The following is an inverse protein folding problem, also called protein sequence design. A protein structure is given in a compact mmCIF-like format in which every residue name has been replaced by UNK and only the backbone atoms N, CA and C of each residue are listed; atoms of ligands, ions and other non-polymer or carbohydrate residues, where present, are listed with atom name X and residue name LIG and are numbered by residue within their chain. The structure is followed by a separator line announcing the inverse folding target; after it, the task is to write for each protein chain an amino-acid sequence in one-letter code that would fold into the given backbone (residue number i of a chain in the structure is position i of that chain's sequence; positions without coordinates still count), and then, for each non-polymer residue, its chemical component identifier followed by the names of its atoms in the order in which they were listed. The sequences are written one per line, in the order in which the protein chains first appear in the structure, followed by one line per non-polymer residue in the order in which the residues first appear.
data_IF_195952658038
#
_entry.id   IF_195952658038
#
_cell.length_a   1.000
_cell.length_b   1.000
_cell.length_c   1.000
_cell.angle_alpha   90.00
_cell.angle_beta   90.00
_cell.angle_gamma   90.00
#
_symmetry.space_group_name_H-M   'P 1'
#
loop_
_entity.id
_entity.type
_entity.pdbx_description
1 polymer ?
#
# COMPACT_ATOMS: atom_id res chain seq x y z
N UNK A 1 22.47 -3.64 -6.56
CA UNK A 1 21.07 -3.25 -6.27
C UNK A 1 21.06 -2.03 -5.30
N UNK A 2 20.29 -1.35 -5.36
CA UNK A 2 20.10 -0.30 -4.45
C UNK A 2 18.96 -0.49 -3.25
N UNK A 3 19.69 -0.06 -1.99
CA UNK A 3 18.61 -0.60 -0.91
C UNK A 3 18.35 0.88 -0.31
N UNK A 4 16.83 0.38 -0.40
CA UNK A 4 15.96 1.29 -0.03
C UNK A 4 16.16 1.76 1.44
N UNK A 5 16.33 2.55 2.00
CA UNK A 5 16.22 3.17 3.48
C UNK A 5 16.06 4.59 3.97
N UNK A 6 15.37 4.14 5.03
CA UNK A 6 14.52 5.52 5.30
C UNK A 6 13.46 5.98 5.17
N UNK A 7 13.61 7.53 4.37
CA UNK A 7 12.43 8.41 3.27
C UNK A 7 12.12 7.13 2.37
N UNK A 8 13.12 6.81 1.59
CA UNK A 8 12.87 6.25 0.10
C UNK A 8 12.01 4.48 1.07
N UNK A 9 12.08 3.62 1.99
CA UNK A 9 11.15 3.14 1.63
C UNK A 9 9.85 3.07 2.55
N UNK A 10 9.90 4.26 3.52
CA UNK A 10 8.45 4.93 3.61
C UNK A 10 7.75 5.29 2.33
N UNK A 11 8.68 5.81 1.48
CA UNK A 11 7.62 5.87 0.37
C UNK A 11 6.95 4.80 -0.75
N UNK A 12 8.10 4.28 -0.44
CA UNK A 12 7.91 2.45 -1.27
C UNK A 12 6.59 2.03 -0.30
N UNK A 13 6.26 1.72 1.56
CA UNK A 13 4.98 1.33 1.56
C UNK A 13 3.66 1.96 1.74
N UNK A 14 4.33 3.31 1.42
CA UNK A 14 3.52 4.17 0.91
C UNK A 14 2.48 4.00 0.35
N UNK A 15 3.35 4.14 -1.09
CA UNK A 15 3.22 3.78 -2.60
C UNK A 15 2.39 2.31 -2.72
N UNK A 16 3.34 0.82 -2.03
CA UNK A 16 2.22 -0.28 -1.76
C UNK A 16 0.84 0.15 -1.35
N UNK A 17 0.41 0.59 -0.32
CA UNK A 17 -0.52 0.73 0.32
C UNK A 17 -1.52 1.57 -0.47
N UNK A 18 -1.42 2.13 -1.39
CA UNK A 18 -1.96 3.07 -2.33
C UNK A 18 -2.46 2.09 -3.31
N UNK A 19 -1.63 1.27 -3.78
CA UNK A 19 -1.95 0.48 -5.31
C UNK A 19 -2.61 -1.11 -4.61
N UNK A 20 -2.80 -1.16 -3.29
CA UNK A 20 -3.21 -2.47 -2.93
C UNK A 20 -4.62 -2.34 -2.76
N UNK A 21 -5.02 -0.42 -2.20
CA UNK A 21 -6.46 -0.17 -1.91
C UNK A 21 -7.01 -0.15 -3.00
N UNK A 22 -6.60 0.65 -4.35
CA UNK A 22 -7.13 1.14 -5.34
C UNK A 22 -7.27 -0.23 -6.28
N UNK A 23 -6.63 -1.66 -6.06
CA UNK A 23 -6.91 -1.94 -6.69
C UNK A 23 -8.08 -3.39 -6.05
N UNK A 24 -8.16 -3.19 -4.62
CA UNK A 24 -9.29 -3.70 -3.76
C UNK A 24 -10.75 -3.19 -4.07
N UNK A 25 -10.52 -1.60 -4.38
CA UNK A 25 -12.02 -0.90 -4.29
C UNK A 25 -12.65 -0.64 -5.54
N UNK A 26 -12.04 -0.92 -6.66
CA UNK A 26 -12.26 -0.58 -8.29
C UNK A 26 -12.54 -2.33 -9.15
N UNK A 27 -13.71 -2.62 -9.12
CA UNK A 27 -13.79 -3.63 -10.08
C UNK A 27 -13.59 -2.98 -11.20
N UNK A 28 -12.41 -3.59 -11.96
CA UNK A 28 -11.98 -2.97 -13.20
C UNK A 28 -10.79 -3.86 -13.94
N UNK A 29 -10.60 -3.11 -15.30
CA UNK A 29 -9.64 -4.57 -16.07
C UNK A 29 -7.91 -4.41 -15.38
N UNK A 30 -7.87 -3.78 -14.21
CA UNK A 30 -6.83 -4.06 -13.51
C UNK A 30 -7.09 -4.78 -12.29
N UNK A 31 -7.58 -5.82 -12.47
CA UNK A 31 -8.22 -6.72 -11.21
C UNK A 31 -7.33 -8.34 -11.27
N UNK A 32 -5.80 -7.91 -11.10
CA UNK A 32 -4.86 -9.11 -11.16
C UNK A 32 -5.17 -9.94 -9.36
N UNK A 33 -5.73 -10.99 -9.48
CA UNK A 33 -5.58 -11.10 -7.88
C UNK A 33 -4.75 -11.72 -7.55
N UNK A 34 -3.46 -12.21 -8.43
CA UNK A 34 -2.44 -12.68 -8.16
C UNK A 34 -1.42 -11.43 -7.91
N UNK A 35 -1.47 -9.98 -8.50
CA UNK A 35 -0.66 -9.23 -8.25
C UNK A 35 -1.12 -8.40 -6.63
N UNK A 36 -2.53 -8.41 -6.59
CA UNK A 36 -2.90 -8.07 -5.09
C UNK A 36 -2.09 -8.41 -4.19
N UNK A 37 -2.90 -10.18 -4.11
CA UNK A 37 -1.74 -10.67 -2.95
C UNK A 37 -0.48 -10.75 -2.86
N UNK A 38 0.04 -10.70 -4.21
CA UNK A 38 1.70 -10.37 -3.70
C UNK A 38 2.11 -9.11 -3.35
N UNK A 39 1.33 -8.08 -3.85
CA UNK A 39 1.35 -6.63 -3.19
C UNK A 39 1.18 -6.71 -1.38
N UNK A 40 -0.06 -6.91 -1.00
CA UNK A 40 -0.55 -7.36 0.35
C UNK A 40 0.71 -8.17 1.09
N UNK A 41 1.01 -8.93 0.99
CA UNK A 41 1.88 -10.46 0.98
C UNK A 41 3.61 -9.45 1.43
N UNK A 42 3.50 -8.58 0.41
CA UNK A 42 4.86 -7.79 0.53
C UNK A 42 5.01 -6.55 1.53
N UNK A 43 3.76 -5.86 1.28
CA UNK A 43 3.20 -4.79 2.38
C UNK A 43 2.73 -5.33 3.90
N UNK A 44 2.72 -6.56 3.97
CA UNK A 44 2.68 -6.97 5.62
C UNK A 44 4.04 -7.09 5.97
N UNK A 45 4.78 -7.96 4.79
CA UNK A 45 5.98 -7.93 4.95
C UNK A 45 7.33 -6.57 5.78
N UNK A 46 6.59 -5.74 5.07
CA UNK A 46 7.64 -4.27 5.45
C UNK A 46 7.27 -3.48 6.59
N UNK A 47 6.04 -3.53 6.80
CA UNK A 47 5.34 -3.02 8.04
C UNK A 47 5.76 -3.79 9.43
N UNK A 48 6.70 -2.71 10.26
CA UNK A 48 7.03 -3.67 11.47
C UNK A 48 6.01 -3.41 12.47
N UNK A 49 5.51 -2.33 12.20
CA UNK A 49 4.18 -2.06 13.25
C UNK A 49 2.90 -1.97 13.02
N UNK A 50 1.35 -2.37 13.29
CA UNK A 50 -0.10 -1.96 13.93
C UNK A 50 -0.24 -0.56 13.05
N UNK A 51 1.00 0.69 13.89
CA UNK A 51 0.69 2.02 13.96
C UNK A 51 1.21 2.15 12.63
N UNK A 52 2.41 1.88 12.25
CA UNK A 52 2.64 2.16 10.65
C UNK A 52 1.81 1.62 10.05
N UNK A 53 0.90 0.18 9.89
CA UNK A 53 -0.01 0.43 8.94
C UNK A 53 -1.20 0.89 8.76
N UNK A 54 -1.46 1.03 10.17
CA UNK A 54 -2.70 2.40 10.23
C UNK A 54 -2.14 3.93 9.51
N UNK A 55 -0.95 4.48 9.58
CA UNK A 55 -0.79 5.29 9.12
C UNK A 55 -0.36 5.23 7.62
N UNK A 56 -0.17 4.34 7.14
CA UNK A 56 -0.19 4.16 5.48
C UNK A 56 -1.30 3.43 5.04
N UNK A 57 -2.36 3.11 5.86
CA UNK A 57 -3.30 2.71 5.40
C UNK A 57 -4.44 3.87 4.90
N UNK A 58 -4.24 4.69 6.12
CA UNK A 58 -4.76 5.75 6.01
C UNK A 58 -5.03 7.14 4.99
N UNK A 59 -3.49 6.83 4.58
CA UNK A 59 -2.92 7.66 3.44
C UNK A 59 -2.91 7.60 1.80
N UNK A 60 -3.28 6.22 2.21
CA UNK A 60 -3.78 5.32 0.89
C UNK A 60 -5.42 5.75 0.84
N UNK A 61 -5.95 5.41 1.81
CA UNK A 61 -7.74 5.98 1.76
C UNK A 61 -7.87 7.21 1.27
N UNK A 62 -7.52 8.53 1.69
CA UNK A 62 -7.34 9.94 1.61
C UNK A 62 -6.40 9.79 0.04
N UNK A 63 -5.22 9.03 -0.60
CA UNK A 63 -5.39 9.21 -1.66
C UNK A 63 -6.27 8.33 -2.61
N UNK A 64 -6.96 7.54 -2.49
CA UNK A 64 -7.58 6.85 -3.57
C UNK A 64 -9.28 7.28 -3.49
N UNK A 65 -9.46 7.71 -2.30
CA UNK A 65 -10.88 8.41 -2.09
C UNK A 65 -10.88 10.20 -1.75
N UNK A 66 -9.91 10.31 -1.61
CA UNK A 66 -10.41 11.78 -1.15
C UNK A 66 -10.59 11.96 0.22
N UNK A 67 -10.50 10.96 0.92
CA UNK A 67 -11.40 10.87 2.35
C UNK A 67 -10.79 10.59 3.58
N UNK A 68 -10.50 11.13 4.62
CA UNK A 68 -9.28 10.74 5.58
C UNK A 68 -10.01 10.02 6.78
N UNK A 69 -10.93 8.93 6.41
CA UNK A 69 -11.50 8.78 8.05
C UNK A 69 -11.64 7.25 7.17
#
# INVERSE_FOLDING_TARGET
MAELKGRELHLVKKALAIAVLAIERQPGPFQSTSDQNDMKALLDGLIESDTELAFYARAARIAVTGEPD
#
